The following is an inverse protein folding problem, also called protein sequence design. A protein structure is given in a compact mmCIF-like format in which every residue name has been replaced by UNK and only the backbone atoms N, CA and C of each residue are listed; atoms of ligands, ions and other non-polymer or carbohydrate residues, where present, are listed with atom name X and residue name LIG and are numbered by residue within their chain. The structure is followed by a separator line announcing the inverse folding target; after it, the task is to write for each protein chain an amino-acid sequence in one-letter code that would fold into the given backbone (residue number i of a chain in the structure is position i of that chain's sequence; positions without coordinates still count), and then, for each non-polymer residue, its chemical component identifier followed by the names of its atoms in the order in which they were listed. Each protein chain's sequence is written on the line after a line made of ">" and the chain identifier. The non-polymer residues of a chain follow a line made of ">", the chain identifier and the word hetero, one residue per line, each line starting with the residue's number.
data_IF_324130388549
#
_entry.id   IF_324130388549
#
_cell.length_a   1.000
_cell.length_b   1.000
_cell.length_c   1.000
_cell.angle_alpha   90.00
_cell.angle_beta   90.00
_cell.angle_gamma   90.00
#
_symmetry.space_group_name_H-M   'P 1'
#
loop_
_entity.id
_entity.type
_entity.pdbx_description
1 polymer ?
#
# COMPACT_ATOMS: atom_id res chain seq x y z
N UNK A 1 21.35 0.35 -9.77
CA UNK A 1 20.92 0.25 -8.08
C UNK A 1 19.82 -0.41 -8.31
N UNK A 2 18.66 0.64 -7.78
CA UNK A 2 17.71 0.10 -8.06
C UNK A 2 17.22 1.96 -8.41
N UNK A 3 15.94 1.61 -8.59
CA UNK A 3 15.08 2.66 -9.33
C UNK A 3 13.53 2.47 -8.43
N UNK A 4 12.94 3.93 -8.42
CA UNK A 4 11.29 4.01 -7.57
C UNK A 4 10.69 4.52 -8.75
N UNK A 5 9.42 4.19 -8.21
CA UNK A 5 8.21 3.85 -9.15
C UNK A 5 6.68 4.97 -7.99
N UNK A 6 6.54 6.28 -8.31
CA UNK A 6 5.54 6.79 -7.11
C UNK A 6 4.19 6.80 -7.43
N UNK A 7 3.72 6.90 -6.01
CA UNK A 7 2.41 6.83 -5.53
C UNK A 7 2.03 7.09 -3.88
N UNK A 8 0.71 6.71 -4.20
CA UNK A 8 0.45 6.93 -1.88
C UNK A 8 1.78 6.24 -1.42
N UNK A 9 2.33 5.04 -2.08
CA UNK A 9 3.48 4.31 -1.17
C UNK A 9 4.47 4.35 -2.55
N UNK A 10 5.73 4.65 -2.27
CA UNK A 10 7.15 4.28 -2.82
C UNK A 10 6.94 2.56 -3.30
N UNK A 11 7.49 2.51 -4.38
CA UNK A 11 7.62 0.84 -4.83
C UNK A 11 9.09 1.30 -5.36
N UNK A 12 10.07 0.40 -4.44
CA UNK A 12 11.61 0.03 -5.53
C UNK A 12 11.99 -1.22 -5.64
N UNK A 13 12.45 -1.13 -6.76
CA UNK A 13 12.72 -2.24 -7.65
C UNK A 13 14.39 -2.26 -7.98
N UNK A 14 15.13 -3.59 -7.40
CA UNK A 14 16.74 -3.39 -7.68
C UNK A 14 16.69 -4.13 -8.40
N UNK A 15 17.79 -3.38 -9.26
CA UNK A 15 18.22 -3.86 -10.65
C UNK A 15 18.97 -5.16 -10.67
N UNK A 16 18.66 -5.97 -10.64
CA UNK A 16 19.23 -7.05 -10.42
C UNK A 16 19.79 -8.37 -12.31
N UNK A 17 20.95 -8.30 -11.99
CA UNK A 17 21.83 -9.09 -13.08
C UNK A 17 20.88 -10.37 -13.42
N UNK A 18 20.12 -10.76 -14.73
CA UNK A 18 19.27 -11.11 -15.65
C UNK A 18 17.87 -11.42 -14.75
N UNK A 19 17.80 -10.86 -14.34
CA UNK A 19 16.17 -10.45 -13.94
C UNK A 19 15.83 -9.11 -14.71
N UNK A 20 16.64 -7.93 -15.15
CA UNK A 20 16.19 -6.64 -15.51
C UNK A 20 17.42 -6.78 -16.37
N UNK A 21 16.63 -5.94 -17.81
CA UNK A 21 17.74 -6.25 -19.04
C UNK A 21 19.07 -5.44 -18.74
N UNK A 22 19.64 -4.54 -17.61
CA UNK A 22 20.64 -3.90 -17.30
C UNK A 22 20.90 -3.74 -16.20
N UNK A 23 20.73 -4.67 -15.57
CA UNK A 23 20.78 -5.10 -14.20
C UNK A 23 22.44 -5.36 -13.83
N UNK A 24 22.47 -4.67 -12.81
CA UNK A 24 24.01 -4.76 -12.11
C UNK A 24 24.36 -5.00 -10.65
N UNK A 25 23.21 -5.67 -10.31
CA UNK A 25 23.03 -6.29 -8.71
C UNK A 25 23.22 -7.53 -8.67
N UNK A 26 24.62 -8.05 -8.58
CA UNK A 26 24.35 -9.64 -8.63
C UNK A 26 23.42 -10.52 -7.59
N UNK A 27 22.90 -11.20 -8.46
CA UNK A 27 21.96 -11.98 -7.60
C UNK A 27 21.87 -12.41 -6.42
N UNK A 28 23.14 -12.66 -5.84
CA UNK A 28 23.76 -13.17 -4.62
C UNK A 28 24.20 -12.08 -3.79
N UNK A 29 23.84 -11.08 -4.12
CA UNK A 29 24.26 -9.62 -2.90
C UNK A 29 22.85 -9.44 -2.80
N UNK A 30 21.25 -9.53 -3.80
CA UNK A 30 19.95 -9.31 -4.16
C UNK A 30 19.59 -8.31 -2.43
N UNK A 31 20.53 -9.66 -1.15
CA UNK A 31 19.44 -9.38 0.30
C UNK A 31 19.79 -8.17 0.73
N UNK A 32 21.50 -8.44 0.52
CA UNK A 32 22.33 -7.55 0.83
C UNK A 32 21.92 -6.09 0.72
N UNK A 33 21.98 -5.65 -0.69
CA UNK A 33 21.57 -4.47 -1.19
C UNK A 33 20.49 -4.08 -1.12
N UNK A 34 19.44 -4.89 -0.80
CA UNK A 34 17.56 -4.61 -0.43
C UNK A 34 17.88 -4.72 0.77
N UNK A 35 18.92 -4.85 1.76
CA UNK A 35 18.76 -4.25 3.14
C UNK A 35 19.72 -2.56 3.54
N UNK A 36 20.42 -2.80 2.34
CA UNK A 36 21.04 -1.64 2.74
C UNK A 36 20.61 -0.37 2.39
N UNK A 37 19.24 -0.42 1.35
CA UNK A 37 18.73 0.47 0.85
C UNK A 37 17.79 0.62 1.95
N UNK A 38 17.18 -0.15 2.37
CA UNK A 38 15.54 -0.61 3.34
C UNK A 38 16.27 0.62 4.36
N UNK A 39 17.22 0.45 4.98
CA UNK A 39 17.90 0.73 6.23
C UNK A 39 18.47 2.11 6.02
N UNK A 40 18.59 2.89 4.26
CA UNK A 40 19.10 4.25 4.39
C UNK A 40 17.38 5.00 4.32
N UNK A 41 16.72 4.02 4.10
CA UNK A 41 15.18 4.91 3.40
C UNK A 41 14.56 4.95 4.60
N UNK A 42 14.79 4.28 5.88
CA UNK A 42 14.34 4.38 7.39
C UNK A 42 15.00 5.72 8.01
N UNK A 43 16.40 6.09 7.11
CA UNK A 43 16.82 7.18 8.41
C UNK A 43 16.69 8.31 7.05
N UNK A 44 15.60 8.49 6.60
CA UNK A 44 15.29 9.72 5.74
C UNK A 44 14.31 10.67 6.70
N UNK A 45 14.78 11.49 7.06
CA UNK A 45 14.51 12.83 7.88
C UNK A 45 13.08 13.84 7.28
N UNK A 46 12.67 14.27 7.89
CA UNK A 46 11.60 15.64 7.40
C UNK A 46 12.58 16.94 6.88
N UNK A 47 11.95 17.37 6.22
CA UNK A 47 11.97 19.02 5.91
C UNK A 47 12.69 19.75 6.76
N UNK A 48 12.73 19.62 7.90
CA UNK A 48 13.15 20.17 9.57
C UNK A 48 13.49 19.39 10.24
N UNK A 49 14.55 17.91 9.92
CA UNK A 49 15.00 17.27 10.01
C UNK A 49 14.76 16.36 11.18
N UNK A 50 13.50 16.10 11.09
CA UNK A 50 12.47 15.10 12.43
C UNK A 50 12.22 14.07 12.12
N UNK A 51 12.33 13.36 12.81
CA UNK A 51 12.61 11.76 12.30
C UNK A 51 10.91 11.47 11.69
N UNK A 52 11.44 10.97 10.89
CA UNK A 52 9.64 10.28 10.10
C UNK A 52 9.45 8.87 10.53
N UNK A 53 7.97 8.47 11.11
CA UNK A 53 7.27 7.37 11.26
C UNK A 53 7.77 6.54 9.71
N UNK A 54 8.76 6.35 9.06
CA UNK A 54 8.39 5.72 7.74
C UNK A 54 8.78 4.08 7.62
N UNK A 55 7.95 3.68 7.42
CA UNK A 55 7.87 1.97 6.90
C UNK A 55 8.57 1.34 5.40
N UNK A 56 9.08 0.33 6.17
CA UNK A 56 9.68 -0.62 4.89
C UNK A 56 9.14 -1.95 5.11
N UNK A 57 8.73 -2.22 3.69
CA UNK A 57 8.10 -3.90 3.79
C UNK A 57 8.67 -4.22 2.76
N UNK A 58 9.13 -5.87 2.89
CA UNK A 58 9.40 -6.78 1.67
C UNK A 58 8.18 -6.97 1.37
N UNK A 59 8.10 -7.66 -0.27
CA UNK A 59 7.00 -8.63 -0.51
C UNK A 59 6.15 -9.62 0.48
N UNK A 60 6.82 -9.92 0.77
CA UNK A 60 6.65 -11.19 1.85
C UNK A 60 5.31 -11.00 3.53
N UNK A 61 5.72 -9.52 3.50
CA UNK A 61 5.47 -9.19 4.77
C UNK A 61 4.09 -7.97 4.05
N UNK A 62 3.10 -8.75 4.31
CA UNK A 62 1.89 -8.33 4.33
C UNK A 62 0.73 -8.77 3.25
N UNK A 63 1.23 -9.53 2.76
CA UNK A 63 -0.18 -10.33 1.65
C UNK A 63 0.81 -12.66 2.18
N UNK A 64 -0.94 -13.01 2.24
CA UNK A 64 -0.22 -14.08 1.87
C UNK A 64 0.00 -15.12 1.24
N UNK A 65 -0.56 -14.32 0.05
CA UNK A 65 0.47 -15.12 -1.44
C UNK A 65 0.78 -13.60 -2.42
N UNK A 66 1.94 -13.76 -3.03
CA UNK A 66 2.52 -12.61 -3.92
C UNK A 66 2.29 -13.25 -4.88
N UNK A 67 1.88 -12.54 -6.03
CA UNK A 67 1.45 -12.83 -7.24
C UNK A 67 1.91 -11.98 -8.48
N UNK A 68 2.10 -11.99 -9.48
CA UNK A 68 2.95 -11.22 -10.65
C UNK A 68 4.50 -10.81 -10.61
N UNK A 69 4.80 -9.41 -10.67
CA UNK A 69 5.80 -8.24 -10.66
C UNK A 69 6.09 -7.88 -9.34
N UNK A 70 6.19 -8.28 -8.17
CA UNK A 70 6.07 -6.97 -6.96
C UNK A 70 7.26 -6.32 -7.21
N UNK A 71 7.31 -5.14 -6.49
CA UNK A 71 8.49 -4.19 -5.78
C UNK A 71 9.37 -5.19 -5.00
N UNK A 72 10.37 -4.42 -4.86
CA UNK A 72 11.42 -5.28 -3.55
C UNK A 72 10.99 -4.89 -2.93
N UNK A 73 10.88 -3.78 -2.43
CA UNK A 73 10.61 -2.75 -1.18
C UNK A 73 9.23 -1.87 -1.41
N UNK A 74 8.15 -2.12 -0.82
CA UNK A 74 7.78 -1.47 -0.24
C UNK A 74 7.42 0.17 0.75
N UNK A 75 7.66 1.61 0.14
CA UNK A 75 7.85 2.59 1.83
C UNK A 75 6.76 3.72 1.29
N UNK A 76 6.42 3.26 2.91
CA UNK A 76 5.42 4.56 3.19
C UNK A 76 6.42 5.68 4.46
N UNK A 77 6.38 6.67 3.71
CA UNK A 77 7.16 7.88 4.13
C UNK A 77 6.39 8.51 5.31
N UNK A 78 7.16 8.33 6.52
CA UNK A 78 6.19 9.25 7.35
C UNK A 78 4.36 8.90 7.59
N UNK A 79 4.43 7.57 7.90
CA UNK A 79 3.08 6.99 7.95
C UNK A 79 2.06 7.27 6.97
N UNK A 80 2.24 7.40 5.76
CA UNK A 80 1.86 8.00 4.71
C UNK A 80 1.35 9.69 4.80
N UNK A 81 1.97 10.21 5.46
CA UNK A 81 1.89 11.53 5.80
C UNK A 81 3.02 12.15 4.49
N UNK A 82 4.01 11.52 3.88
CA UNK A 82 4.31 11.78 2.35
C UNK A 82 4.22 10.95 1.57
N UNK A 83 4.32 11.23 0.29
CA UNK A 83 4.41 10.79 -0.90
C UNK A 83 5.89 10.47 -2.24
N UNK A 84 5.79 9.43 -2.68
CA UNK A 84 7.01 9.86 -3.40
C UNK A 84 6.31 10.42 -4.63
N UNK A 85 7.02 11.51 -5.26
CA UNK A 85 6.54 12.18 -6.46
C UNK A 85 7.54 11.02 -7.91
N UNK A 86 6.63 11.18 -8.77
CA UNK A 86 7.30 10.67 -10.24
C UNK A 86 8.20 11.31 -11.00
N UNK A 87 8.62 12.73 -10.43
CA UNK A 87 9.11 13.78 -10.88
C UNK A 87 10.24 13.80 -10.47
N UNK A 88 11.27 14.95 -11.35
CA UNK A 88 12.97 15.38 -10.46
C UNK A 88 12.96 16.54 -11.24
N UNK A 89 13.98 16.83 -10.33
CA UNK A 89 14.26 18.76 -10.63
C UNK A 89 13.96 19.62 -9.76
N UNK A 90 13.04 19.61 -9.06
CA UNK A 90 12.63 20.34 -8.09
C UNK A 90 13.52 21.29 -7.15
N UNK A 91 14.84 21.05 -7.20
CA UNK A 91 15.71 21.99 -6.41
C UNK A 91 15.81 21.45 -5.08
N UNK A 92 14.92 20.61 -4.46
CA UNK A 92 15.19 19.71 -3.06
C UNK A 92 14.29 18.61 -3.38
N UNK A 93 14.69 17.74 -2.52
CA UNK A 93 13.93 16.15 -2.50
C UNK A 93 12.91 16.14 -1.66
N UNK A 94 12.43 17.27 -1.29
CA UNK A 94 11.01 17.45 -0.73
C UNK A 94 9.72 18.52 -1.56
N UNK A 95 8.97 17.79 -1.87
CA UNK A 95 7.93 18.82 -3.00
C UNK A 95 6.76 18.82 -1.67
N UNK A 96 6.40 20.45 -1.13
CA UNK A 96 5.53 20.69 -0.21
C UNK A 96 4.08 20.71 -1.31
N UNK A 97 4.05 20.79 -2.44
CA UNK A 97 2.76 20.82 -3.38
C UNK A 97 2.71 19.34 -4.10
N UNK A 98 1.39 19.14 -4.65
CA UNK A 98 1.17 17.77 -5.83
C UNK A 98 2.04 18.30 -7.07
N UNK A 99 2.62 17.12 -7.75
CA UNK A 99 3.15 17.45 -9.11
C UNK A 99 1.67 17.29 -10.56
N UNK A 100 0.69 17.00 -9.38
CA UNK A 100 -0.59 16.65 -10.38
C UNK A 100 -1.86 17.69 -9.81
N UNK A 101 -1.86 19.00 -8.95
CA UNK A 101 -2.85 19.57 -8.43
C UNK A 101 -3.27 18.37 -7.43
N UNK A 102 -4.12 19.66 -6.26
CA UNK A 102 -4.54 19.10 -5.20
C UNK A 102 -5.08 17.60 -4.60
N UNK A 103 -4.67 16.61 -4.05
CA UNK A 103 -4.60 15.75 -3.93
C UNK A 103 -5.22 15.79 -2.28
N UNK A 104 -5.87 16.17 -1.71
CA UNK A 104 -6.52 16.30 -0.16
C UNK A 104 -6.40 15.49 0.84
N UNK A 105 -6.41 13.64 -0.10
CA UNK A 105 -6.58 12.32 0.73
C UNK A 105 -5.41 12.01 0.09
N UNK A 106 -4.80 10.50 1.57
CA UNK A 106 -4.12 9.53 0.52
C UNK A 106 -4.73 8.36 1.21
N UNK A 107 -4.68 7.20 0.28
CA UNK A 107 -5.20 5.95 0.60
C UNK A 107 -4.84 5.60 1.90
N UNK A 108 -5.38 4.98 2.85
CA UNK A 108 -4.76 4.38 3.98
C UNK A 108 -5.68 2.85 4.15
N UNK A 109 -5.49 2.27 5.34
CA UNK A 109 -5.61 0.53 5.33
C UNK A 109 -7.45 0.61 5.42
N UNK A 110 -7.31 1.78 6.70
CA UNK A 110 -8.83 1.95 7.45
C UNK A 110 -9.66 2.76 6.51
N UNK A 111 -10.82 2.33 6.16
CA UNK A 111 -11.99 2.37 5.50
C UNK A 111 -13.35 2.72 6.22
N UNK A 112 -14.40 3.25 6.08
CA UNK A 112 -15.55 3.66 6.30
C UNK A 112 -16.82 2.92 5.61
N UNK A 113 -17.51 2.43 6.19
CA UNK A 113 -18.63 1.80 5.34
C UNK A 113 -20.15 2.28 5.99
N UNK A 114 -21.20 2.31 5.76
CA UNK A 114 -22.46 2.33 6.19
C UNK A 114 -23.41 1.39 5.46
N UNK A 115 -23.55 0.53 6.19
CA UNK A 115 -25.10 -0.21 5.76
C UNK A 115 -26.45 0.08 6.38
N UNK A 116 -27.10 0.24 5.40
CA UNK A 116 -28.69 0.55 5.53
C UNK A 116 -29.28 0.00 4.88
N UNK A 117 -30.83 -0.61 5.49
CA UNK A 117 -31.68 -1.31 5.43
C UNK A 117 -33.06 -0.63 5.38
N UNK A 118 -33.38 -0.25 4.35
CA UNK A 118 -34.55 0.53 4.49
C UNK A 118 -36.32 -0.10 4.97
N UNK A 119 -35.99 -1.83 4.69
CA UNK A 119 -36.96 -2.74 5.29
C UNK A 119 -36.81 -3.22 6.78
N UNK A 120 -35.53 -2.77 7.37
CA UNK A 120 -35.12 -3.67 8.43
C UNK A 120 -34.27 -2.58 9.43
N UNK A 121 -34.79 -2.27 10.82
CA UNK A 121 -34.10 -1.68 11.78
C UNK A 121 -33.15 -2.83 12.11
N UNK A 122 -31.50 -2.35 12.31
CA UNK A 122 -30.70 -3.08 12.42
C UNK A 122 -30.09 -2.69 13.58
N UNK A 123 -30.58 -1.55 14.10
CA UNK A 123 -30.24 -0.96 15.39
C UNK A 123 -28.90 -0.15 15.69
N UNK A 124 -28.23 0.41 14.35
CA UNK A 124 -27.00 1.02 14.46
C UNK A 124 -25.76 0.31 15.17
N UNK A 125 -25.19 -0.65 14.65
CA UNK A 125 -24.24 -1.08 14.93
C UNK A 125 -22.64 -0.69 14.66
N UNK A 126 -21.69 -0.47 15.34
CA UNK A 126 -20.41 -0.61 14.91
C UNK A 126 -19.97 -2.16 15.04
N UNK A 127 -19.45 -2.36 13.65
CA UNK A 127 -18.54 -3.71 13.54
C UNK A 127 -17.98 -3.51 12.79
N UNK A 128 -16.59 -4.35 12.65
CA UNK A 128 -15.42 -4.52 12.46
C UNK A 128 -15.81 -5.30 10.70
N UNK A 129 -15.27 -4.74 9.35
CA UNK A 129 -15.48 -5.31 8.17
C UNK A 129 -14.16 -5.52 7.68
N UNK A 130 -13.67 -6.39 6.92
CA UNK A 130 -12.73 -6.48 5.76
C UNK A 130 -13.57 -5.65 4.40
N UNK A 131 -12.54 -4.92 3.78
CA UNK A 131 -12.96 -5.14 2.00
C UNK A 131 -13.10 -6.37 1.33
N UNK A 132 -12.74 -7.17 1.98
CA UNK A 132 -13.14 -8.77 0.77
C UNK A 132 -14.74 -9.26 1.50
N UNK A 133 -15.05 -8.42 2.81
CA UNK A 133 -16.54 -8.91 3.32
C UNK A 133 -17.82 -8.50 2.41
N UNK A 134 -17.45 -6.90 1.98
CA UNK A 134 -18.13 -6.12 1.31
C UNK A 134 -19.21 -6.89 0.24
N UNK A 135 -18.62 -7.62 -0.98
CA UNK A 135 -19.41 -8.52 -1.74
C UNK A 135 -20.25 -9.61 -1.44
N UNK A 136 -19.43 -10.64 -0.29
CA UNK A 136 -20.95 -11.56 -0.04
C UNK A 136 -21.80 -11.04 1.23
N UNK A 137 -21.64 -9.86 1.19
CA UNK A 137 -22.38 -9.04 2.26
C UNK A 137 -23.64 -8.39 1.20
N UNK A 138 -23.11 -7.91 0.26
CA UNK A 138 -24.26 -7.05 -1.05
C UNK A 138 -25.17 -8.87 -1.41
N UNK A 139 -24.20 -10.19 -1.97
CA UNK A 139 -25.29 -10.77 -2.37
C UNK A 139 -26.44 -11.79 -1.46
N UNK A 140 -25.86 -11.73 -0.15
CA UNK A 140 -26.69 -12.33 1.17
C UNK A 140 -28.05 -11.20 1.19
N UNK A 141 -27.91 -9.72 1.00
CA UNK A 141 -28.66 -8.86 0.98
C UNK A 141 -29.47 -8.79 -0.18
N UNK A 142 -29.29 -8.91 -1.12
CA UNK A 142 -30.30 -9.53 -2.71
C UNK A 142 -30.39 -10.46 -2.36
N UNK A 143 -30.64 -11.12 -1.74
CA UNK A 143 -31.18 -12.98 -1.55
C UNK A 143 -30.55 -13.69 -3.15
N UNK A 144 -29.35 -13.09 -3.47
CA UNK A 144 -28.07 -14.70 -4.04
C UNK A 144 -27.42 -15.45 -3.42
N UNK A 145 -26.95 -16.95 -3.97
CA UNK A 145 -25.98 -17.57 -3.64
C UNK A 145 -24.67 -16.87 -3.62
N UNK A 146 -23.56 -16.97 -2.07
CA UNK A 146 -22.72 -16.64 -2.05
C UNK A 146 -21.58 -17.68 -1.99
N UNK A 147 -20.72 -17.24 -3.29
CA UNK A 147 -19.75 -18.33 -3.68
C UNK A 147 -18.95 -19.10 -2.70
N UNK A 148 -18.52 -20.33 -2.80
CA UNK A 148 -17.51 -20.83 -1.40
C UNK A 148 -16.11 -20.25 -1.37
N UNK A 149 -15.98 -20.22 -2.45
CA UNK A 149 -14.88 -19.30 -3.13
C UNK A 149 -14.41 -18.13 -2.76
N UNK A 150 -15.27 -17.20 -2.16
CA UNK A 150 -15.40 -15.94 -1.68
C UNK A 150 -14.10 -16.04 -0.13
N UNK A 151 -13.31 -15.37 -0.31
CA UNK A 151 -12.64 -14.83 0.94
C UNK A 151 -13.47 -14.01 2.12
N UNK A 152 -14.54 -13.60 1.83
CA UNK A 152 -15.00 -12.46 2.86
C UNK A 152 -16.12 -13.29 3.21
N UNK A 153 -16.62 -13.11 4.45
CA UNK A 153 -17.99 -13.79 4.91
C UNK A 153 -18.92 -12.53 5.18
N UNK A 154 -20.42 -12.28 4.91
CA UNK A 154 -21.32 -11.85 4.72
C UNK A 154 -21.54 -11.07 6.43
N UNK A 155 -21.94 -9.95 6.33
CA UNK A 155 -22.31 -9.58 7.75
C UNK A 155 -23.52 -10.28 8.11
N UNK A 156 -22.94 -11.11 10.14
CA UNK A 156 -23.14 -11.37 10.59
C UNK A 156 -25.21 -11.34 11.14
N UNK A 157 -25.33 -9.94 10.92
CA UNK A 157 -26.44 -9.57 11.21
C UNK A 157 -27.43 -9.63 9.65
N UNK A 158 -27.06 -10.14 8.35
CA UNK A 158 -28.03 -10.37 7.52
C UNK A 158 -28.35 -11.70 7.14
#
# INVERSE_FOLDING_TARGET
>A
MAWGWGGYYARIFLNVKGREPQGVVAPEDYERVRDDIARRLLQIRGPNGEEWRTRVLKPGEGFGECRGDPPDLRVYFDDLYWRSAGTMGHGDIYLPENDTGPDDAVHDKMGLYIYYDPRRDLGGREQELRIVDVAPTLLKAMGLPVPGEMEGRPLPCL
#
